data_IF_486585335158
#
_entry.id   IF_486585335158
#
_cell.length_a   1.000
_cell.length_b   1.000
_cell.length_c   1.000
_cell.angle_alpha   90.00
_cell.angle_beta   90.00
_cell.angle_gamma   90.00
#
_symmetry.space_group_name_H-M   'P 1'
#
loop_
_entity.id
_entity.type
_entity.pdbx_description
1 polymer ?
#
# COMPACT_ATOMS: atom_id res chain seq x y z
N UNK A 1 11.23 -5.95 -4.82
CA UNK A 1 9.90 -5.00 -4.59
C UNK A 1 9.41 -5.83 -3.31
N UNK A 2 9.23 -4.94 -2.39
CA UNK A 2 8.49 -5.98 -1.07
C UNK A 2 7.11 -5.60 -0.73
N UNK A 3 6.04 -6.51 -0.61
CA UNK A 3 4.92 -6.24 0.04
C UNK A 3 4.45 -6.21 1.23
N UNK A 4 3.91 -5.28 2.30
CA UNK A 4 4.06 -5.48 3.47
C UNK A 4 2.37 -5.26 4.29
N UNK A 5 1.89 -6.50 4.51
CA UNK A 5 0.57 -6.28 4.84
C UNK A 5 0.11 -5.37 6.27
N UNK A 6 -0.59 -4.54 6.73
CA UNK A 6 -0.53 -4.15 7.81
C UNK A 6 -2.67 -4.02 8.63
N UNK A 7 -2.49 -3.90 9.22
CA UNK A 7 -4.03 -3.52 9.56
C UNK A 7 -4.13 -1.39 9.46
N UNK A 8 -5.44 -1.17 10.59
CA UNK A 8 -6.13 0.47 9.85
C UNK A 8 -4.98 1.18 11.26
N UNK A 9 -4.53 0.87 11.96
CA UNK A 9 -4.03 1.93 12.72
C UNK A 9 -2.70 2.21 12.03
N UNK A 10 -2.00 1.35 11.69
CA UNK A 10 -0.87 1.19 11.28
C UNK A 10 -0.71 1.64 10.20
N UNK A 11 -1.48 1.53 9.08
CA UNK A 11 -1.93 2.23 8.04
C UNK A 11 -2.31 4.12 8.08
N UNK A 12 -2.99 4.05 9.27
CA UNK A 12 -3.38 5.37 9.50
C UNK A 12 -2.26 6.10 10.06
N UNK A 13 -0.86 5.86 11.20
CA UNK A 13 0.24 6.08 11.24
C UNK A 13 1.31 6.31 10.16
N UNK A 14 1.34 5.59 9.21
CA UNK A 14 2.17 5.64 8.16
C UNK A 14 1.56 6.98 7.08
N UNK A 15 0.26 6.84 6.74
CA UNK A 15 -0.70 7.46 6.15
C UNK A 15 -0.65 9.00 7.08
N UNK A 16 -0.44 9.38 7.71
CA UNK A 16 -0.32 10.59 8.27
C UNK A 16 1.49 11.01 8.45
N UNK A 17 2.48 9.79 8.47
CA UNK A 17 4.04 10.28 8.58
C UNK A 17 4.25 10.94 7.47
N UNK A 18 4.06 9.80 6.28
CA UNK A 18 4.48 10.33 5.08
C UNK A 18 3.68 10.78 3.96
N UNK A 19 2.21 11.07 4.32
CA UNK A 19 0.99 11.81 3.42
C UNK A 19 0.36 13.03 3.82
N UNK A 20 0.75 13.49 5.50
CA UNK A 20 0.45 13.96 6.15
C UNK A 20 -1.65 13.81 6.66
N UNK A 21 -1.74 12.86 6.03
CA UNK A 21 -3.61 12.61 6.21
C UNK A 21 -3.91 11.34 7.00
N UNK A 22 -4.71 11.79 8.64
CA UNK A 22 -4.97 10.88 9.73
C UNK A 22 -6.03 9.80 9.28
N UNK A 23 -5.73 8.88 8.73
CA UNK A 23 -6.56 8.23 7.98
C UNK A 23 -6.24 6.60 7.60
N UNK A 24 -6.76 5.85 7.69
CA UNK A 24 -6.27 4.45 7.09
C UNK A 24 -6.60 4.68 5.93
N UNK A 25 -6.00 3.71 4.26
CA UNK A 25 -6.35 3.72 3.32
C UNK A 25 -6.18 2.77 2.77
N UNK A 26 -6.43 2.10 1.41
CA UNK A 26 -6.00 0.99 0.98
C UNK A 26 -4.79 0.60 0.75
N UNK A 27 -3.67 1.19 0.11
CA UNK A 27 -2.40 1.45 -0.29
C UNK A 27 -1.86 2.26 0.17
N UNK A 28 -0.26 2.04 0.22
CA UNK A 28 0.51 3.43 -0.10
C UNK A 28 1.94 2.75 -0.37
N UNK A 29 2.70 3.90 -1.18
CA UNK A 29 3.53 3.27 -2.25
C UNK A 29 5.22 4.24 -1.52
N UNK A 30 6.02 3.54 -1.73
CA UNK A 30 7.39 4.01 -0.95
C UNK A 30 7.81 3.45 -2.13
N UNK A 31 8.83 4.43 -3.48
CA UNK A 31 9.85 4.50 -4.25
C UNK A 31 11.14 4.94 -3.28
N UNK A 32 12.13 3.92 -3.93
CA UNK A 32 13.30 3.91 -3.61
C UNK A 32 14.33 4.72 -4.43
N UNK A 33 14.21 5.84 -4.23
CA UNK A 33 14.93 7.00 -5.03
C UNK A 33 16.64 6.56 -5.37
N UNK A 34 17.41 6.21 -6.26
CA UNK A 34 18.19 5.48 -6.00
C UNK A 34 19.57 6.72 -6.12
N UNK A 35 20.47 6.61 -5.51
CA UNK A 35 21.64 7.74 -5.40
C UNK A 35 22.37 7.89 -6.49
N UNK A 36 22.63 9.18 -6.86
CA UNK A 36 23.27 9.68 -7.57
C UNK A 36 24.36 9.18 -8.26
N UNK A 37 24.36 8.42 -9.49
CA UNK A 37 25.07 7.86 -9.96
C UNK A 37 25.23 6.39 -9.39
N UNK A 38 23.88 5.71 -9.45
CA UNK A 38 24.01 4.35 -9.09
C UNK A 38 22.89 3.83 -9.74
N UNK A 39 22.44 3.23 -10.47
CA UNK A 39 21.34 1.86 -10.89
C UNK A 39 21.42 1.12 -9.98
N UNK A 40 19.68 1.06 -9.86
CA UNK A 40 18.94 0.25 -9.02
C UNK A 40 17.80 -0.23 -9.93
N UNK A 41 17.50 -1.62 -9.85
CA UNK A 41 16.82 -2.28 -9.81
C UNK A 41 15.14 -3.02 -9.20
N UNK A 42 15.63 -1.92 -7.81
CA UNK A 42 14.52 -1.75 -6.79
C UNK A 42 13.42 -0.72 -6.95
N UNK A 43 11.93 -1.76 -7.35
CA UNK A 43 11.37 -0.66 -7.51
C UNK A 43 10.80 -0.38 -6.24
N UNK A 44 10.76 -0.54 -4.65
CA UNK A 44 10.44 0.16 -3.44
C UNK A 44 9.66 -1.03 -2.62
N UNK A 45 9.17 -0.30 -1.92
CA UNK A 45 8.11 -0.67 -1.14
C UNK A 45 6.21 -0.37 -0.70
N UNK A 46 5.54 -1.38 -0.99
CA UNK A 46 4.10 -1.29 -0.69
C UNK A 46 3.48 -2.07 0.62
N UNK A 47 2.90 -1.02 0.78
CA UNK A 47 2.22 -1.06 2.25
C UNK A 47 0.68 -1.38 2.00
N UNK A 48 0.25 -2.45 2.15
CA UNK A 48 -1.37 -2.54 1.69
C UNK A 48 -2.30 -2.64 2.99
N UNK A 49 -3.61 -2.09 3.19
CA UNK A 49 -4.07 -2.43 4.31
C UNK A 49 -5.18 -3.16 4.40
N UNK A 50 -5.32 -4.61 4.73
CA UNK A 50 -5.93 -5.65 4.26
C UNK A 50 -7.10 -5.28 4.73
N UNK A 51 -7.93 -4.79 5.93
CA UNK A 51 -9.10 -4.79 6.52
C UNK A 51 -9.93 -3.82 5.37
N UNK A 52 -9.20 -2.27 4.80
CA UNK A 52 -9.59 -1.57 3.89
C UNK A 52 -10.07 -2.23 2.76
N UNK A 53 -8.92 -2.90 2.19
CA UNK A 53 -9.33 -3.79 1.15
C UNK A 53 -10.50 -4.49 0.86
N UNK A 54 -10.79 -5.53 1.80
CA UNK A 54 -11.93 -6.20 1.86
C UNK A 54 -12.58 -5.51 2.11
N UNK A 55 -12.79 -4.22 3.00
CA UNK A 55 -14.07 -3.44 3.16
C UNK A 55 -14.38 -3.13 1.41
N UNK A 56 -13.47 -2.47 0.80
CA UNK A 56 -13.72 -2.02 -0.65
C UNK A 56 -14.24 -2.60 -1.48
N UNK A 57 -13.51 -4.66 -1.62
CA UNK A 57 -14.19 -5.52 -2.59
C UNK A 57 -15.20 -5.48 -1.96
N UNK A 58 -16.05 -5.66 -0.86
CA UNK A 58 -17.77 -6.11 -0.46
C UNK A 58 -18.15 -5.04 -0.89
N UNK A 59 -17.91 -3.57 -0.85
CA UNK A 59 -18.77 -2.43 -1.09
C UNK A 59 -18.25 -2.80 -3.01
N UNK A 60 -17.47 -3.24 -3.55
CA UNK A 60 -16.97 -3.07 -5.22
C UNK A 60 -18.22 -4.24 -5.65
N UNK A 61 -18.22 -5.61 -4.78
CA UNK A 61 -18.80 -6.17 -5.60
C UNK A 61 -17.67 -7.11 -6.09
N UNK A 62 -16.52 -7.14 -5.59
CA UNK A 62 -15.44 -7.70 -6.51
C UNK A 62 -14.41 -8.98 -5.83
N UNK A 63 -14.46 -9.79 -6.29
CA UNK A 63 -13.47 -11.08 -4.96
C UNK A 63 -12.43 -10.47 -4.80
N UNK A 64 -12.39 -10.85 -3.17
CA UNK A 64 -11.21 -10.57 -2.28
C UNK A 64 -10.20 -10.41 -3.52
N UNK A 65 -9.71 -11.88 -3.86
CA UNK A 65 -8.66 -12.19 -4.42
C UNK A 65 -8.14 -11.36 -5.86
N UNK A 66 -9.27 -11.09 -7.16
CA UNK A 66 -9.22 -10.11 -7.51
C UNK A 66 -9.02 -8.94 -7.18
N UNK A 67 -9.55 -8.49 -6.05
CA UNK A 67 -9.28 -6.73 -5.47
C UNK A 67 -8.22 -7.02 -5.03
N UNK A 68 -7.29 -8.03 -3.87
CA UNK A 68 -6.20 -7.81 -3.76
C UNK A 68 -5.15 -7.97 -5.13
N UNK A 69 -5.27 -8.47 -6.01
CA UNK A 69 -4.30 -8.71 -7.47
C UNK A 69 -3.99 -7.38 -7.99
N UNK A 70 -5.33 -6.54 -8.29
CA UNK A 70 -5.39 -5.03 -8.44
C UNK A 70 -4.39 -4.48 -7.93
N UNK A 71 -4.55 -4.73 -6.43
CA UNK A 71 -3.32 -3.43 -5.61
C UNK A 71 -2.09 -3.75 -5.88
N UNK A 72 -1.61 -4.47 -6.80
CA UNK A 72 0.23 -4.65 -6.84
C UNK A 72 0.61 -4.78 -8.24
N UNK A 73 -0.28 -4.17 -9.44
CA UNK A 73 0.01 -4.57 -10.51
C UNK A 73 0.62 -3.19 -10.75
#
# INVERSE_FOLDING_TARGET
MTVRVVGEEEMAKLNRRYRGRNQSTNVLSFPIEPLPGMRTDLLGDIVVCGPVVDREAAIQHKSPMGHWAHMVV
#
